data_IF_017187550283
#
_entry.id   IF_017187550283
#
_cell.length_a   1.000
_cell.length_b   1.000
_cell.length_c   1.000
_cell.angle_alpha   90.00
_cell.angle_beta   90.00
_cell.angle_gamma   90.00
#
_symmetry.space_group_name_H-M   'P 1'
#
loop_
_entity.id
_entity.type
_entity.pdbx_description
1 polymer ?
#
# COMPACT_ATOMS: atom_id res chain seq x y z
N UNK A 1 3.61 13.56 -14.90
CA UNK A 1 3.03 13.20 -13.28
C UNK A 1 4.23 12.71 -12.70
N UNK A 2 4.62 13.31 -11.77
CA UNK A 2 5.89 12.71 -10.77
C UNK A 2 5.27 10.94 -10.75
N UNK A 3 5.86 10.31 -10.03
CA UNK A 3 5.39 9.14 -9.78
C UNK A 3 5.24 8.96 -8.25
N UNK A 4 3.80 8.37 -7.58
CA UNK A 4 3.23 8.98 -6.75
C UNK A 4 4.13 8.09 -5.45
N UNK A 5 4.59 6.78 -5.95
CA UNK A 5 5.79 6.74 -5.31
C UNK A 5 7.09 7.49 -4.66
N UNK A 6 7.33 8.04 -5.44
CA UNK A 6 8.07 9.73 -4.92
C UNK A 6 7.75 10.81 -3.89
N UNK A 7 6.62 10.68 -4.40
CA UNK A 7 6.29 11.94 -3.35
C UNK A 7 5.63 11.20 -1.96
N UNK A 8 5.69 9.44 -2.11
CA UNK A 8 5.62 8.94 -0.56
C UNK A 8 7.15 8.95 -0.21
N UNK A 9 7.82 9.49 -0.48
CA UNK A 9 9.10 8.58 0.05
C UNK A 9 10.21 7.14 -0.30
N UNK A 10 9.16 6.15 -1.17
CA UNK A 10 8.81 4.65 -0.79
C UNK A 10 9.41 4.90 -2.22
N UNK A 11 9.79 3.48 -2.41
CA UNK A 11 10.41 3.08 -3.68
C UNK A 11 9.86 1.28 -3.99
N UNK A 12 9.67 1.17 -5.10
CA UNK A 12 9.26 -0.11 -5.63
C UNK A 12 9.50 -1.40 -4.87
N UNK A 13 11.21 -1.06 -4.64
CA UNK A 13 11.53 -2.40 -4.26
C UNK A 13 11.21 -2.76 -2.69
N UNK A 14 11.28 -1.62 -1.58
CA UNK A 14 10.76 -1.33 -0.67
C UNK A 14 9.26 -1.81 -0.35
N UNK A 15 8.38 -1.53 -0.98
CA UNK A 15 7.13 -2.13 -1.06
C UNK A 15 7.24 -3.59 -1.42
N UNK A 16 7.76 -3.71 -2.22
CA UNK A 16 7.70 -5.69 -2.92
C UNK A 16 9.00 -6.87 -1.47
N UNK A 17 10.11 -5.83 -0.89
CA UNK A 17 10.80 -6.65 0.38
C UNK A 17 9.20 -6.77 1.22
N UNK A 18 9.11 -5.69 1.69
CA UNK A 18 7.62 -5.31 2.77
C UNK A 18 6.63 -6.55 2.33
N UNK A 19 5.89 -6.84 1.38
CA UNK A 19 5.30 -7.89 0.99
C UNK A 19 5.58 -8.54 0.73
N UNK A 20 7.18 -9.39 1.03
CA UNK A 20 7.28 -10.26 0.55
C UNK A 20 8.12 -11.16 2.52
N UNK A 21 8.22 -9.88 3.37
CA UNK A 21 8.27 -10.49 4.37
C UNK A 21 7.15 -10.92 4.88
N UNK A 22 5.37 -10.72 4.94
CA UNK A 22 4.38 -11.04 5.31
C UNK A 22 3.70 -12.62 4.15
N UNK A 23 4.49 -12.67 3.19
CA UNK A 23 4.06 -13.24 2.15
C UNK A 23 4.44 -15.03 2.71
N UNK A 24 3.49 -16.42 2.84
CA UNK A 24 3.35 -16.99 2.66
C UNK A 24 3.04 -18.11 1.56
N UNK A 25 4.35 -18.53 1.43
CA UNK A 25 4.10 -19.18 -0.08
C UNK A 25 3.06 -20.57 -0.17
N UNK A 26 2.33 -20.40 -1.24
CA UNK A 26 0.91 -21.67 -1.44
C UNK A 26 0.99 -22.40 -2.75
N UNK A 27 2.48 -23.10 -2.64
CA UNK A 27 2.83 -23.68 -3.75
C UNK A 27 3.38 -22.45 -5.13
N UNK A 28 3.53 -21.65 -5.25
CA UNK A 28 4.15 -21.11 -6.06
C UNK A 28 6.18 -20.66 -5.39
N UNK A 29 6.67 -20.75 -6.33
CA UNK A 29 7.88 -20.20 -6.30
C UNK A 29 8.42 -19.19 -5.56
N UNK A 30 8.95 -18.74 -5.27
CA UNK A 30 9.47 -17.33 -4.82
C UNK A 30 9.69 -16.04 -6.07
N UNK A 31 10.61 -16.99 -7.51
CA UNK A 31 10.85 -15.84 -8.82
C UNK A 31 8.81 -16.30 -9.13
N UNK A 32 7.94 -17.05 -9.07
CA UNK A 32 6.74 -16.94 -9.55
C UNK A 32 5.37 -16.14 -8.92
N UNK A 33 6.05 -15.82 -7.54
CA UNK A 33 5.63 -14.82 -6.86
C UNK A 33 5.99 -13.78 -6.93
N UNK A 34 6.86 -13.33 -7.27
CA UNK A 34 7.79 -12.07 -7.58
C UNK A 34 7.24 -11.44 -8.50
N UNK A 35 7.35 -12.27 -9.65
CA UNK A 35 6.75 -11.94 -10.91
C UNK A 35 5.12 -11.54 -11.07
N UNK A 36 4.65 -12.20 -10.36
CA UNK A 36 3.14 -11.98 -10.06
C UNK A 36 2.62 -11.09 -9.72
N UNK A 37 3.72 -10.28 -8.49
CA UNK A 37 3.49 -9.33 -7.03
C UNK A 37 3.69 -8.37 -8.52
N UNK A 38 5.04 -8.10 -8.90
CA UNK A 38 5.18 -6.91 -9.80
C UNK A 38 4.40 -7.06 -10.64
N UNK A 39 3.33 -7.70 -11.51
CA UNK A 39 2.44 -7.41 -12.09
C UNK A 39 1.30 -6.86 -11.81
N UNK A 40 0.88 -7.23 -10.77
CA UNK A 40 -0.31 -6.73 -9.98
C UNK A 40 0.15 -5.05 -9.42
N UNK A 41 1.40 -5.06 -8.67
CA UNK A 41 2.05 -3.58 -8.30
C UNK A 41 1.55 -2.74 -9.53
N UNK A 42 2.02 -2.79 -10.50
CA UNK A 42 1.87 -2.01 -11.84
C UNK A 42 0.32 -1.95 -12.30
N UNK A 43 -0.40 -2.98 -12.04
CA UNK A 43 -1.79 -2.86 -12.46
C UNK A 43 -2.50 -1.61 -11.32
N UNK A 44 -2.21 -2.05 -10.27
CA UNK A 44 -2.71 -1.15 -9.05
C UNK A 44 -2.07 0.29 -9.03
N UNK A 45 -0.78 0.21 -9.09
CA UNK A 45 -0.50 1.56 -9.53
C UNK A 45 -0.80 2.58 -10.56
N UNK A 46 -1.07 2.18 -11.18
CA UNK A 46 -1.79 2.78 -12.68
C UNK A 46 -3.19 2.57 -12.46
N UNK A 47 -3.64 2.15 -11.44
CA UNK A 47 -5.56 2.22 -11.27
C UNK A 47 -5.72 3.76 -11.32
N UNK A 48 -7.22 4.31 -11.47
CA UNK A 48 -6.90 5.84 -11.14
C UNK A 48 -7.44 6.20 -9.51
N UNK A 49 -8.69 5.01 -9.08
CA UNK A 49 -8.74 5.45 -7.98
C UNK A 49 -7.72 4.73 -6.82
N UNK A 50 -6.72 3.88 -7.12
CA UNK A 50 -5.53 3.48 -6.08
C UNK A 50 -4.75 4.69 -6.17
N UNK A 51 -4.35 5.84 -7.73
CA UNK A 51 -3.81 6.57 -7.45
C UNK A 51 -4.04 7.60 -6.73
N UNK A 52 -6.04 8.20 -6.75
CA UNK A 52 -6.14 9.07 -6.09
C UNK A 52 -5.94 9.01 -4.32
N UNK A 53 -6.56 7.40 -4.10
CA UNK A 53 -6.32 7.57 -2.27
C UNK A 53 -4.63 7.39 -1.87
N UNK A 54 -3.89 7.22 -3.24
CA UNK A 54 -2.12 7.11 -2.62
C UNK A 54 -2.23 8.86 -2.59
N UNK A 55 -2.45 9.97 -3.29
CA UNK A 55 -2.26 11.00 -3.79
C UNK A 55 -3.29 11.90 -2.19
N UNK A 56 -4.02 10.90 -1.92
CA UNK A 56 -4.42 11.89 -0.44
C UNK A 56 -3.88 11.25 0.03
N UNK A 57 -3.56 10.54 0.69
CA UNK A 57 -2.42 10.25 1.62
C UNK A 57 -1.34 11.20 1.71
N UNK A 58 -0.43 11.17 0.23
CA UNK A 58 0.76 11.65 0.60
C UNK A 58 0.11 13.51 0.55
N UNK A 59 -0.80 14.00 0.78
CA UNK A 59 -1.05 15.20 0.75
C UNK A 59 -1.60 14.92 1.94
N UNK A 60 -2.31 14.64 2.47
CA UNK A 60 -2.22 14.68 4.08
C UNK A 60 -1.22 14.32 5.11
N UNK A 61 -0.11 13.98 4.69
CA UNK A 61 1.40 13.72 5.37
C UNK A 61 1.84 15.33 5.23
N UNK A 62 2.20 16.19 4.02
CA UNK A 62 2.33 16.78 3.64
C UNK A 62 1.55 18.16 4.08
N UNK A 63 0.60 18.46 4.73
CA UNK A 63 -0.02 19.23 5.10
C UNK A 63 -0.14 19.51 6.54
N UNK A 64 -0.42 17.56 7.14
CA UNK A 64 0.24 17.44 8.63
C UNK A 64 1.46 17.75 9.52
N UNK A 65 2.58 17.89 8.35
CA UNK A 65 3.26 17.38 9.27
C UNK A 65 3.29 16.15 9.92
N UNK A 66 3.41 15.03 9.53
CA UNK A 66 2.83 14.00 10.54
C UNK A 66 4.46 13.38 11.10
N UNK A 67 4.97 14.06 11.56
CA UNK A 67 6.45 13.59 12.09
C UNK A 67 6.34 12.66 13.50
N UNK A 68 5.48 12.67 13.76
CA UNK A 68 4.76 12.10 15.32
C UNK A 68 3.51 11.48 14.58
N UNK A 69 3.43 10.13 14.29
CA UNK A 69 1.93 9.42 14.14
C UNK A 69 1.08 9.58 15.08
N UNK A 70 -0.14 10.81 15.05
CA UNK A 70 -0.59 11.08 15.95
C UNK A 70 -2.07 10.16 16.11
N UNK A 71 -2.23 9.46 17.50
CA UNK A 71 -2.52 8.68 17.73
C UNK A 71 -4.73 8.93 17.56
N UNK A 72 -4.79 9.86 17.36
CA UNK A 72 -5.97 10.95 16.80
C UNK A 72 -6.51 10.74 15.69
N UNK A 73 -5.40 10.56 14.97
CA UNK A 73 -5.79 11.10 13.70
C UNK A 73 -6.22 9.43 13.13
N UNK A 74 -7.48 9.55 12.31
CA UNK A 74 -7.73 8.02 11.97
C UNK A 74 -7.62 8.04 10.23
N UNK A 75 -7.19 9.33 9.65
CA UNK A 75 -7.60 9.46 8.35
C UNK A 75 -6.62 8.62 7.69
N UNK A 76 -5.60 8.00 7.92
CA UNK A 76 -4.79 7.64 7.53
C UNK A 76 -5.01 6.11 6.96
N UNK A 77 -5.41 5.61 8.33
CA UNK A 77 -5.64 4.53 8.77
C UNK A 77 -7.21 3.62 8.01
N UNK A 78 -8.10 4.69 7.63
CA UNK A 78 -9.12 4.67 6.48
C UNK A 78 -9.00 4.71 5.41
N UNK A 79 -7.81 5.49 4.60
CA UNK A 79 -7.26 5.61 3.38
C UNK A 79 -6.40 3.96 3.17
N UNK A 80 -5.76 3.59 4.20
CA UNK A 80 -5.19 2.61 3.80
C UNK A 80 -6.40 1.15 3.79
N UNK A 81 -7.39 1.34 4.36
CA UNK A 81 -8.46 0.28 4.62
C UNK A 81 -9.18 0.12 3.31
N UNK A 82 -9.15 1.57 2.73
CA UNK A 82 -10.25 1.96 1.18
C UNK A 82 -9.08 1.56 0.37
N UNK A 83 -8.09 1.48 0.31
CA UNK A 83 -6.74 0.40 -0.49
C UNK A 83 -6.96 -0.77 -0.66
N UNK A 84 -6.82 -1.22 0.51
CA UNK A 84 -7.32 -2.55 1.19
C UNK A 84 -8.61 -3.40 -0.25
N UNK A 85 -9.05 -2.85 0.52
CA UNK A 85 -10.86 -3.18 0.60
C UNK A 85 -11.24 -2.71 -1.04
N UNK A 86 -10.51 -1.84 -1.62
CA UNK A 86 -10.17 -1.95 -3.58
C UNK A 86 -9.90 -2.95 -4.08
N UNK A 87 -8.58 -3.07 -3.49
CA UNK A 87 -7.94 -4.10 -4.07
C UNK A 87 -8.62 -5.92 -3.92
N UNK A 88 -8.86 -5.85 -2.47
CA UNK A 88 -8.86 -7.37 -2.19
C UNK A 88 -9.92 -7.23 -1.79
N UNK A 89 -11.09 -6.69 -1.74
CA UNK A 89 -11.89 -6.70 -0.53
C UNK A 89 -12.24 -6.82 0.94
N UNK A 90 -13.02 -7.46 1.17
CA UNK A 90 -12.60 -7.78 2.84
C UNK A 90 -11.83 -8.50 3.17
N UNK A 91 -10.91 -9.36 2.45
CA UNK A 91 -9.51 -9.95 2.72
C UNK A 91 -8.41 -8.88 2.75
N UNK A 92 -8.78 -8.28 1.68
CA UNK A 92 -7.97 -7.43 1.49
C UNK A 92 -7.25 -6.28 3.22
N UNK A 93 -9.04 -5.71 3.80
CA UNK A 93 -9.12 -5.08 4.99
C UNK A 93 -8.55 -6.02 6.25
N UNK A 94 -9.14 -7.42 5.99
CA UNK A 94 -8.45 -8.09 7.44
C UNK A 94 -6.74 -8.27 7.42
N UNK A 95 -6.11 -8.29 6.04
CA UNK A 95 -4.96 -8.56 6.39
C UNK A 95 -4.17 -7.65 6.19
N UNK A 96 -4.81 -5.71 6.27
CA UNK A 96 -4.41 -4.41 6.32
C UNK A 96 -4.55 -4.35 7.70
N UNK A 97 -5.83 -4.64 8.66
CA UNK A 97 -5.63 -4.29 10.01
C UNK A 97 -4.68 -5.50 11.02
N UNK A 98 -4.63 -6.47 10.33
CA UNK A 98 -3.35 -7.31 11.07
C UNK A 98 -2.08 -6.99 11.22
N UNK A 99 -1.94 -6.39 10.19
CA UNK A 99 -0.75 -5.56 9.93
C UNK A 99 0.02 -4.52 10.81
N UNK A 100 -0.63 -3.87 10.51
CA UNK A 100 -1.11 -2.19 11.26
C UNK A 100 -0.92 -2.47 13.00
N UNK A 101 -1.28 -3.62 13.13
CA UNK A 101 -1.23 -3.75 14.33
C UNK A 101 -0.57 -4.84 14.92
#
# INVERSE_FOLDING_TARGET
MTDILEKLGVTRGELANAAFELYVSHGLTEKEAKERFNTLLEKYLSDANVKALLLAGALLDEELDMKDDPVYLVADELLGMDIADYIAGSRGVFEFVRYDK
#
